data_IF_850999534543
#
_entry.id   IF_850999534543
#
_cell.length_a   1.000
_cell.length_b   1.000
_cell.length_c   1.000
_cell.angle_alpha   90.00
_cell.angle_beta   90.00
_cell.angle_gamma   90.00
#
_symmetry.space_group_name_H-M   'P 1'
#
loop_
_entity.id
_entity.type
_entity.pdbx_description
1 polymer ?
#
# COMPACT_ATOMS: atom_id res chain seq x y z
N UNK A 1 21.68 -44.81 -15.07
CA UNK A 1 21.02 -44.42 -14.14
C UNK A 1 20.19 -43.89 -13.57
N UNK A 2 18.69 -43.85 -13.60
CA UNK A 2 17.99 -43.14 -13.52
C UNK A 2 18.03 -42.16 -12.05
N UNK A 3 18.18 -40.76 -12.39
CA UNK A 3 18.41 -39.50 -11.43
C UNK A 3 16.86 -39.82 -10.59
N UNK A 4 16.92 -40.63 -9.77
CA UNK A 4 15.72 -40.20 -8.53
C UNK A 4 15.11 -39.65 -7.90
N UNK A 5 14.34 -39.27 -8.59
CA UNK A 5 13.79 -37.48 -8.46
C UNK A 5 12.69 -37.37 -7.10
N UNK A 6 13.71 -36.99 -6.28
CA UNK A 6 13.19 -36.45 -4.91
C UNK A 6 12.21 -36.08 -4.33
N UNK A 7 10.97 -36.43 -3.85
CA UNK A 7 9.25 -36.42 -3.49
C UNK A 7 9.44 -35.02 -3.53
N UNK A 8 10.59 -34.12 -2.71
CA UNK A 8 10.41 -32.99 -2.26
C UNK A 8 10.78 -31.94 -3.55
N UNK A 9 11.36 -32.21 -4.74
CA UNK A 9 11.59 -31.25 -5.46
C UNK A 9 10.76 -31.53 -7.04
N UNK A 10 10.24 -30.88 -6.68
CA UNK A 10 8.46 -30.99 -8.07
C UNK A 10 8.02 -29.83 -8.63
N UNK A 11 7.87 -29.89 -9.46
CA UNK A 11 6.89 -28.59 -10.63
C UNK A 11 5.93 -28.62 -10.30
N UNK A 12 5.81 -27.14 -8.91
CA UNK A 12 4.73 -26.64 -8.48
C UNK A 12 3.29 -26.47 -9.33
N UNK A 13 3.31 -26.35 -10.45
CA UNK A 13 2.71 -25.66 -11.87
C UNK A 13 1.96 -27.26 -12.22
N UNK A 14 2.67 -27.74 -12.59
CA UNK A 14 2.31 -28.90 -12.88
C UNK A 14 1.55 -30.36 -12.20
N UNK A 15 1.99 -29.75 -10.71
CA UNK A 15 0.99 -30.78 -9.57
C UNK A 15 -0.05 -29.81 -9.52
N UNK A 16 -0.70 -28.39 -9.20
CA UNK A 16 -1.35 -27.27 -9.30
C UNK A 16 -2.34 -27.96 -10.59
N UNK A 17 -2.36 -28.46 -11.92
CA UNK A 17 -2.81 -28.51 -12.82
C UNK A 17 -3.50 -29.78 -13.13
N UNK A 18 -3.12 -30.89 -11.75
CA UNK A 18 -3.34 -32.09 -11.27
C UNK A 18 -4.74 -31.76 -10.59
N UNK A 19 -4.67 -31.07 -9.77
CA UNK A 19 -5.04 -30.28 -8.61
C UNK A 19 -6.29 -29.63 -8.95
N UNK A 20 -6.07 -29.09 -9.96
CA UNK A 20 -7.28 -28.11 -10.60
C UNK A 20 -8.31 -29.42 -11.78
N UNK A 21 -7.75 -29.93 -11.97
CA UNK A 21 -8.89 -31.40 -12.82
C UNK A 21 -8.75 -32.29 -11.74
N UNK A 22 -8.77 -32.74 -10.90
CA UNK A 22 -9.50 -33.11 -9.66
C UNK A 22 -10.53 -32.73 -9.12
N UNK A 23 -10.44 -31.28 -8.51
CA UNK A 23 -10.97 -30.57 -7.75
C UNK A 23 -12.63 -30.03 -8.88
N UNK A 24 -12.06 -29.72 -10.25
CA UNK A 24 -12.95 -29.92 -11.45
C UNK A 24 -14.03 -30.84 -11.19
N UNK A 25 -13.73 -31.83 -11.07
CA UNK A 25 -14.20 -33.56 -11.12
C UNK A 25 -15.38 -33.66 -9.71
N UNK A 26 -14.79 -33.11 -8.37
CA UNK A 26 -14.83 -33.34 -7.02
C UNK A 26 -16.59 -31.81 -7.07
N UNK A 27 -16.81 -31.54 -7.74
CA UNK A 27 -17.50 -29.94 -7.86
C UNK A 27 -16.94 -29.03 -7.22
N UNK A 28 -15.70 -29.08 -6.88
CA UNK A 28 -15.05 -27.98 -6.23
C UNK A 28 -15.20 -28.03 -5.05
N UNK A 29 -15.30 -28.76 -4.12
CA UNK A 29 -14.82 -28.99 -3.10
C UNK A 29 -14.71 -30.86 -2.67
N UNK A 30 -13.27 -30.82 -1.75
CA UNK A 30 -12.71 -31.97 -1.95
C UNK A 30 -11.97 -31.80 -0.35
N UNK A 31 -11.52 -32.95 0.32
CA UNK A 31 -10.15 -33.41 1.39
C UNK A 31 -8.76 -33.61 0.74
N UNK A 32 -8.03 -33.59 1.76
CA UNK A 32 -6.77 -33.99 1.02
C UNK A 32 -6.36 -35.11 0.97
N UNK A 33 -7.57 -35.73 1.54
CA UNK A 33 -7.49 -37.28 1.42
C UNK A 33 -7.85 -37.66 0.12
N UNK A 34 -9.20 -37.23 -0.50
CA UNK A 34 -9.91 -37.71 -1.81
C UNK A 34 -9.02 -36.59 -2.52
N UNK A 35 -8.39 -35.80 -2.85
CA UNK A 35 -7.17 -35.07 -4.25
C UNK A 35 -5.99 -36.12 -3.84
N UNK A 36 -5.46 -36.67 -2.35
CA UNK A 36 -4.71 -37.49 -3.30
C UNK A 36 -4.98 -38.91 -3.87
N UNK A 37 -5.92 -39.15 -3.97
CA UNK A 37 -6.94 -40.20 -4.55
C UNK A 37 -7.48 -40.18 -5.95
N UNK A 38 -7.80 -39.00 -5.91
CA UNK A 38 -8.25 -38.40 -7.71
C UNK A 38 -7.33 -37.98 -8.33
N UNK A 39 -5.96 -37.54 -7.63
CA UNK A 39 -4.72 -37.15 -8.61
C UNK A 39 -3.56 -38.27 -8.33
N UNK A 40 -3.00 -38.89 -7.85
CA UNK A 40 -2.48 -39.76 -7.36
C UNK A 40 -0.80 -39.34 -7.13
N UNK A 41 -0.84 -38.35 -6.60
CA UNK A 41 0.06 -37.55 -5.65
C UNK A 41 0.16 -37.44 -4.66
N UNK A 42 1.90 -37.71 -3.89
CA UNK A 42 2.21 -37.55 -2.61
C UNK A 42 1.38 -36.35 -1.62
N UNK A 43 1.17 -37.05 -0.43
CA UNK A 43 0.39 -36.01 0.53
C UNK A 43 1.28 -34.73 1.21
N UNK A 44 2.42 -34.68 0.95
CA UNK A 44 3.19 -33.41 0.81
C UNK A 44 2.88 -32.24 -0.04
N UNK A 45 2.87 -33.21 -1.57
CA UNK A 45 2.54 -31.99 -2.98
C UNK A 45 1.17 -31.73 -2.89
N UNK A 46 0.02 -32.16 -2.29
CA UNK A 46 -1.16 -31.99 -2.13
C UNK A 46 -1.17 -31.12 -0.88
N UNK A 47 -0.48 -30.95 0.05
CA UNK A 47 -0.83 -30.07 0.89
C UNK A 47 0.01 -28.63 0.81
N UNK A 48 1.34 -28.91 0.14
CA UNK A 48 1.60 -27.86 -0.32
C UNK A 48 1.07 -26.72 -0.94
N UNK A 49 0.43 -27.74 -2.32
CA UNK A 49 -0.25 -26.90 -3.49
C UNK A 49 -1.22 -26.32 -2.75
N UNK A 50 -2.02 -27.56 -2.33
CA UNK A 50 -3.41 -26.75 -2.30
C UNK A 50 -3.70 -25.48 -1.19
N UNK A 51 -2.17 -25.16 -0.89
CA UNK A 51 -1.82 -24.65 0.84
C UNK A 51 -2.21 -23.03 -0.32
N UNK A 52 -1.59 -22.88 -1.65
CA UNK A 52 -0.99 -21.73 -2.46
C UNK A 52 -2.29 -21.47 -3.52
N UNK A 53 -3.26 -22.54 -3.92
CA UNK A 53 -4.31 -22.89 -4.35
C UNK A 53 -5.42 -22.03 -4.00
N UNK A 54 -5.18 -22.11 -2.08
CA UNK A 54 -6.49 -21.58 -1.06
C UNK A 54 -6.16 -20.07 -1.49
N UNK A 55 -5.05 -20.11 -1.89
CA UNK A 55 -4.57 -18.15 -1.75
C UNK A 55 -5.14 -17.53 -3.66
N UNK A 56 -4.49 -18.35 -4.32
CA UNK A 56 -4.62 -18.22 -5.97
C UNK A 56 -5.85 -17.94 -6.24
N UNK A 57 -6.89 -18.86 -5.88
CA UNK A 57 -8.52 -19.29 -6.45
C UNK A 57 -9.27 -18.72 -5.13
N UNK A 58 -9.49 -18.07 -3.91
CA UNK A 58 -10.09 -17.56 -2.68
C UNK A 58 -10.52 -19.24 -2.71
N UNK A 59 -9.63 -20.44 -2.51
CA UNK A 59 -10.80 -21.23 -1.57
C UNK A 59 -11.07 -20.58 -0.11
N UNK A 60 -11.88 -21.60 0.19
CA UNK A 60 -12.56 -20.93 1.98
C UNK A 60 -12.11 -22.90 2.07
N UNK A 61 -12.46 -22.69 3.64
CA UNK A 61 -12.12 -24.07 4.37
C UNK A 61 -13.29 -24.59 5.54
N UNK A 62 -13.60 -25.49 5.28
CA UNK A 62 -14.82 -25.95 5.99
C UNK A 62 -14.25 -26.90 7.15
N UNK A 63 -15.00 -27.31 8.07
CA UNK A 63 -15.08 -28.72 8.61
C UNK A 63 -15.85 -30.02 8.33
N UNK A 64 -15.98 -31.06 8.14
CA UNK A 64 -16.44 -32.21 7.86
C UNK A 64 -17.27 -33.06 9.12
N UNK A 65 -18.38 -33.32 9.14
CA UNK A 65 -18.98 -34.13 10.18
C UNK A 65 -18.07 -35.20 11.02
N UNK A 66 -16.63 -35.44 9.71
CA UNK A 66 -15.84 -36.51 10.47
C UNK A 66 -14.35 -35.76 11.14
N UNK A 67 -14.92 -33.94 11.54
CA UNK A 67 -13.55 -33.86 11.47
C UNK A 67 -12.32 -33.16 10.53
N UNK A 68 -12.41 -33.54 9.70
CA UNK A 68 -11.51 -32.95 8.32
C UNK A 68 -11.58 -31.82 7.64
N UNK A 69 -10.61 -31.93 7.23
CA UNK A 69 -10.78 -30.06 6.59
C UNK A 69 -11.29 -30.28 5.55
N UNK A 70 -12.40 -29.91 4.77
CA UNK A 70 -12.91 -29.48 3.35
C UNK A 70 -12.56 -28.12 2.82
N UNK A 71 -11.79 -28.66 2.00
CA UNK A 71 -11.24 -27.26 0.94
C UNK A 71 -12.36 -27.18 0.02
N UNK A 72 -13.15 -25.86 -0.31
CA UNK A 72 -14.17 -25.25 -1.23
C UNK A 72 -14.20 -24.29 -1.56
N UNK A 73 -14.32 -24.38 -2.97
CA UNK A 73 -14.09 -23.26 -4.22
C UNK A 73 -15.25 -22.82 -4.41
N UNK A 74 -15.90 -21.48 -3.90
CA UNK A 74 -17.54 -20.89 -4.38
C UNK A 74 -17.28 -20.10 -5.81
N UNK A 75 -16.36 -19.21 -5.99
CA UNK A 75 -16.53 -19.01 -7.38
C UNK A 75 -15.60 -19.77 -8.59
N UNK A 76 -15.43 -21.27 -8.28
CA UNK A 76 -14.91 -22.28 -8.82
C UNK A 76 -13.31 -22.03 -8.99
N UNK A 77 -12.63 -22.70 -10.12
CA UNK A 77 -11.48 -22.31 -10.26
C UNK A 77 -11.09 -20.92 -11.17
N UNK A 78 -11.38 -19.87 -11.05
CA UNK A 78 -11.46 -18.42 -11.98
C UNK A 78 -10.21 -18.41 -11.37
N UNK A 79 -9.27 -18.20 -12.29
CA UNK A 79 -7.80 -17.92 -12.03
C UNK A 79 -7.44 -16.35 -11.70
N UNK A 80 -7.29 -15.58 -10.96
CA UNK A 80 -7.19 -14.00 -10.55
C UNK A 80 -5.86 -13.82 -11.38
N UNK A 81 -4.93 -14.89 -11.34
CA UNK A 81 -3.71 -14.61 -11.61
C UNK A 81 -2.93 -15.15 -13.64
N UNK A 82 -3.58 -15.60 -14.22
CA UNK A 82 -4.05 -15.81 -15.57
C UNK A 82 -5.04 -15.23 -16.11
N UNK A 83 -5.90 -14.26 -15.27
CA UNK A 83 -7.28 -13.73 -16.38
C UNK A 83 -6.48 -12.67 -16.90
N UNK A 84 -7.20 -12.41 -18.74
CA UNK A 84 -6.95 -11.07 -19.63
C UNK A 84 -6.72 -9.80 -18.71
N UNK A 85 -8.34 -10.01 -17.59
CA UNK A 85 -9.05 -8.57 -17.18
C UNK A 85 -7.73 -8.08 -15.62
N UNK A 86 -7.40 -9.03 -14.89
CA UNK A 86 -6.59 -8.65 -14.04
C UNK A 86 -5.05 -7.94 -14.27
N UNK A 87 -4.62 -8.83 -15.22
CA UNK A 87 -3.50 -8.40 -16.22
C UNK A 87 -3.33 -6.99 -16.40
N UNK A 88 -4.31 -7.02 -17.37
CA UNK A 88 -5.05 -5.25 -18.32
C UNK A 88 -5.31 -4.22 -17.00
N UNK A 89 -5.72 -4.47 -16.23
CA UNK A 89 -6.07 -3.69 -14.86
C UNK A 89 -4.95 -3.30 -13.98
N UNK A 90 -3.94 -4.17 -13.91
CA UNK A 90 -2.76 -3.74 -12.98
C UNK A 90 -1.73 -3.21 -13.80
N UNK A 91 -1.71 -3.82 -15.39
CA UNK A 91 -0.69 -3.03 -16.42
C UNK A 91 -1.43 -1.63 -16.64
N UNK A 92 -2.36 -1.52 -16.93
CA UNK A 92 -3.00 -0.27 -16.75
C UNK A 92 -3.01 1.20 -15.76
N UNK A 93 -2.73 0.07 -14.34
CA UNK A 93 -2.83 1.00 -13.44
C UNK A 93 -1.13 1.49 -13.55
N UNK A 94 -0.61 0.79 -13.37
CA UNK A 94 1.09 0.67 -13.56
C UNK A 94 1.54 2.26 -14.79
N UNK A 95 0.39 1.66 -15.98
CA UNK A 95 1.08 2.39 -16.72
C UNK A 95 0.07 3.97 -16.81
N UNK A 96 -0.90 4.15 -16.13
CA UNK A 96 -1.43 5.30 -16.13
C UNK A 96 -0.57 6.01 -14.82
N UNK A 97 -0.13 5.28 -13.60
CA UNK A 97 0.81 6.05 -13.08
C UNK A 97 2.08 6.61 -13.25
N UNK A 98 2.93 6.05 -14.14
CA UNK A 98 3.73 6.48 -14.75
C UNK A 98 4.11 7.31 -15.96
N UNK A 99 2.59 7.28 -16.92
CA UNK A 99 1.99 7.99 -17.80
C UNK A 99 2.02 9.54 -16.89
N UNK A 100 1.30 9.45 -16.17
CA UNK A 100 0.38 10.22 -15.20
C UNK A 100 1.95 11.39 -14.34
N UNK A 101 3.13 10.33 -14.38
CA UNK A 101 4.20 10.99 -14.26
C UNK A 101 4.85 11.60 -14.59
N UNK A 102 4.83 11.69 -16.38
CA UNK A 102 5.60 11.75 -17.25
C UNK A 102 4.72 13.26 -17.79
N UNK A 103 3.51 12.76 -18.29
CA UNK A 103 2.59 14.17 -18.28
C UNK A 103 2.50 15.25 -17.37
N UNK A 104 2.67 14.95 -16.06
CA UNK A 104 2.54 16.10 -15.35
C UNK A 104 4.27 16.60 -15.13
N UNK A 105 5.12 15.92 -15.77
CA UNK A 105 6.51 16.91 -15.95
C UNK A 105 6.58 18.07 -17.39
N UNK A 106 5.85 16.75 -17.95
CA UNK A 106 5.28 17.48 -19.30
C UNK A 106 4.86 18.76 -19.42
N UNK A 107 3.86 18.42 -18.71
CA UNK A 107 2.94 19.80 -18.52
C UNK A 107 3.30 20.69 -17.35
N UNK A 108 4.43 20.18 -15.81
CA UNK A 108 5.10 21.36 -15.58
C UNK A 108 6.05 22.38 -16.12
N UNK A 109 6.37 21.73 -17.21
CA UNK A 109 7.59 22.30 -17.84
C UNK A 109 6.84 23.32 -18.84
N UNK A 110 5.96 22.91 -19.54
CA UNK A 110 4.55 23.41 -20.48
C UNK A 110 4.05 25.18 -19.64
N UNK A 111 3.59 24.75 -18.62
CA UNK A 111 3.33 25.78 -17.23
C UNK A 111 3.96 26.74 -17.06
N UNK A 112 5.33 26.33 -16.92
CA UNK A 112 6.32 27.01 -16.55
C UNK A 112 7.19 28.07 -17.44
N UNK A 113 7.12 27.41 -19.30
CA UNK A 113 7.37 28.30 -20.13
C UNK A 113 5.94 29.03 -20.72
N UNK A 114 5.17 28.60 -20.62
CA UNK A 114 3.68 29.88 -20.56
C UNK A 114 3.77 30.79 -19.74
N UNK A 115 3.62 30.65 -18.19
CA UNK A 115 3.93 31.78 -17.56
C UNK A 115 5.09 32.55 -17.79
N UNK A 116 6.44 31.86 -17.83
CA UNK A 116 7.96 32.89 -18.44
C UNK A 116 7.49 33.72 -19.56
N UNK A 117 6.86 33.05 -20.18
CA UNK A 117 6.37 33.67 -22.11
C UNK A 117 5.15 34.78 -21.53
N UNK A 118 4.44 34.75 -21.07
CA UNK A 118 3.28 35.70 -19.95
C UNK A 118 3.98 36.67 -19.72
N UNK A 119 4.78 36.33 -18.93
CA UNK A 119 5.48 37.68 -17.78
C UNK A 119 6.34 38.49 -18.62
N UNK A 120 7.06 38.16 -19.70
CA UNK A 120 7.79 38.87 -20.18
C UNK A 120 7.24 39.80 -21.13
N UNK A 121 6.02 38.64 -22.16
CA UNK A 121 4.80 39.70 -22.80
C UNK A 121 4.38 40.48 -21.52
N UNK A 122 4.15 40.55 -20.38
CA UNK A 122 3.56 41.45 -19.61
C UNK A 122 4.32 43.08 -19.71
N UNK A 123 5.96 42.50 -19.43
CA UNK A 123 6.71 43.47 -19.08
C UNK A 123 6.65 44.19 -20.12
N UNK A 124 7.05 43.55 -21.41
CA UNK A 124 6.54 44.17 -22.96
C UNK A 124 5.91 45.21 -23.27
N UNK A 125 5.05 45.01 -22.82
CA UNK A 125 3.25 45.64 -23.07
C UNK A 125 3.52 46.94 -21.89
N UNK A 126 4.07 46.26 -20.54
CA UNK A 126 4.02 47.73 -19.82
C UNK A 126 5.28 48.81 -20.02
N UNK A 127 6.74 48.13 -20.31
CA UNK A 127 7.34 49.13 -20.99
C UNK A 127 7.06 49.76 -21.95
N UNK A 128 6.45 49.26 -22.94
CA UNK A 128 5.65 49.89 -23.94
C UNK A 128 4.67 51.29 -23.93
N UNK A 129 3.95 50.89 -23.08
CA UNK A 129 3.18 51.41 -21.84
C UNK A 129 3.50 52.86 -21.73
N UNK A 130 4.69 52.89 -20.50
CA UNK A 130 5.33 53.55 -20.17
C UNK A 130 6.28 54.70 -21.49
N UNK A 131 6.79 53.99 -22.10
CA UNK A 131 7.53 54.66 -23.14
C UNK A 131 6.37 55.69 -24.07
N UNK A 132 4.93 54.94 -24.14
CA UNK A 132 3.97 55.79 -24.90
C UNK A 132 3.83 56.63 -24.10
N UNK A 133 3.34 56.58 -22.62
CA UNK A 133 2.98 57.73 -21.87
C UNK A 133 4.45 58.62 -21.74
N UNK A 134 5.24 58.59 -21.87
CA UNK A 134 6.22 59.35 -22.24
C UNK A 134 6.25 60.37 -22.51
N UNK A 135 6.25 59.77 -24.28
CA UNK A 135 6.02 60.56 -25.85
C UNK A 135 4.77 61.44 -25.78
N UNK A 136 3.52 60.64 -24.93
CA UNK A 136 2.32 61.85 -25.22
C UNK A 136 2.51 62.53 -24.20
N UNK A 137 3.50 62.57 -23.04
CA UNK A 137 3.82 63.80 -22.17
C UNK A 137 4.71 64.70 -22.90
N UNK A 138 5.45 64.65 -23.55
CA UNK A 138 6.14 65.75 -24.41
C UNK A 138 5.35 66.36 -25.68
N UNK A 139 4.53 65.03 -26.23
CA UNK A 139 3.75 65.87 -27.72
C UNK A 139 2.83 66.81 -26.78
N UNK A 140 2.40 66.84 -25.86
CA UNK A 140 1.41 67.39 -25.16
C UNK A 140 1.72 68.93 -24.48
N UNK A 141 2.08 70.04 -25.68
CA UNK A 141 2.60 71.43 -25.35
C UNK A 141 1.53 71.98 -25.44
N UNK A 142 0.64 71.83 -24.27
CA UNK A 142 -0.50 72.92 -24.10
C UNK A 142 -2.40 72.54 -23.54
N UNK A 143 -2.13 71.23 -22.83
CA UNK A 143 -2.97 71.79 -22.13
C UNK A 143 -3.05 71.60 -20.53
N UNK A 144 -3.08 72.87 -19.66
CA UNK A 144 -3.16 72.25 -18.10
C UNK A 144 -4.42 71.85 -17.87
N UNK A 145 -4.69 70.51 -17.44
CA UNK A 145 -5.77 70.41 -15.99
C UNK A 145 -5.84 68.79 -15.22
N UNK A 146 -5.44 69.19 -13.92
CA UNK A 146 -5.97 68.64 -12.92
C UNK A 146 -4.73 67.69 -12.94
N UNK A 147 -4.01 67.31 -11.90
CA UNK A 147 -3.30 66.62 -10.71
C UNK A 147 -4.56 65.75 -10.17
N UNK A 148 -4.56 64.49 -10.86
CA UNK A 148 -5.09 62.90 -10.81
C UNK A 148 -4.53 61.78 -10.93
N UNK A 149 -3.71 61.96 -11.71
CA UNK A 149 -3.32 60.58 -12.29
C UNK A 149 -2.37 59.95 -11.48
N UNK A 150 -1.23 60.71 -10.86
CA UNK A 150 -0.18 59.94 -9.90
C UNK A 150 -0.62 59.48 -8.49
N UNK A 151 -1.42 59.87 -8.33
CA UNK A 151 -1.93 59.83 -6.40
C UNK A 151 -2.53 58.12 -6.94
N UNK A 152 -3.89 58.37 -7.46
CA UNK A 152 -4.71 57.02 -8.11
C UNK A 152 -3.66 55.88 -8.39
N UNK A 153 -2.75 56.18 -9.11
CA UNK A 153 -1.92 54.96 -9.52
C UNK A 153 -0.87 54.40 -8.46
N UNK A 154 -0.47 55.36 -7.61
CA UNK A 154 0.16 54.97 -6.52
C UNK A 154 -0.80 54.27 -5.42
N UNK A 155 -1.75 54.90 -5.11
CA UNK A 155 -2.97 54.28 -4.27
C UNK A 155 -3.18 52.91 -4.66
N UNK A 156 -3.58 53.16 -6.06
CA UNK A 156 -3.90 51.45 -6.53
C UNK A 156 -2.72 50.50 -6.56
N UNK A 157 -1.48 50.86 -6.81
CA UNK A 157 -0.57 50.26 -6.37
C UNK A 157 -0.48 49.90 -5.62
N UNK A 158 -0.31 50.72 -4.66
CA UNK A 158 -0.25 50.44 -2.87
C UNK A 158 -1.23 49.47 -2.51
N UNK A 159 -2.44 49.46 -2.78
CA UNK A 159 -3.59 48.78 -2.48
C UNK A 159 -3.84 47.52 -3.19
N UNK A 160 -2.90 46.85 -4.17
CA UNK A 160 -2.84 45.84 -5.08
C UNK A 160 -1.42 45.28 -3.99
N UNK A 161 -0.83 45.64 -3.85
CA UNK A 161 0.85 45.42 -2.90
C UNK A 161 0.34 45.27 -1.67
N UNK A 162 -0.78 45.27 -0.93
CA UNK A 162 -1.12 45.67 0.53
C UNK A 162 -1.99 44.00 0.41
N UNK A 163 -2.35 44.00 -0.63
CA UNK A 163 -3.61 42.77 -0.55
C UNK A 163 -2.81 41.59 -0.85
N UNK A 164 -1.82 41.91 -2.08
CA UNK A 164 -0.74 40.88 -2.22
C UNK A 164 0.12 40.17 -1.13
N UNK A 165 0.75 41.42 -0.42
CA UNK A 165 1.41 41.20 1.48
C UNK A 165 0.44 40.35 1.89
N UNK A 166 -0.68 41.09 2.12
CA UNK A 166 -1.87 40.26 3.01
C UNK A 166 -1.80 38.53 2.70
N UNK A 167 -2.00 38.18 1.40
CA UNK A 167 -2.33 36.69 0.65
C UNK A 167 -1.28 36.36 0.64
N UNK A 168 -0.17 36.47 0.98
CA UNK A 168 1.39 35.96 1.01
C UNK A 168 1.84 36.07 2.17
N UNK A 169 1.17 36.38 3.24
CA UNK A 169 1.97 36.55 5.06
C UNK A 169 1.07 35.80 5.06
N UNK A 170 -0.82 35.89 4.91
CA UNK A 170 -1.61 35.08 5.78
C UNK A 170 -1.52 33.75 5.47
N UNK A 171 -1.36 33.26 4.47
CA UNK A 171 -1.28 32.04 3.91
C UNK A 171 -0.39 31.00 4.18
N UNK A 172 1.11 32.11 4.72
CA UNK A 172 2.15 31.43 5.89
C UNK A 172 1.87 30.61 6.79
N UNK A 173 1.14 31.55 7.76
CA UNK A 173 0.54 30.93 9.03
C UNK A 173 -0.02 30.21 9.42
N UNK A 174 -0.45 28.96 8.35
CA UNK A 174 -1.02 27.82 8.64
C UNK A 174 -0.33 26.92 9.32
N UNK A 175 -0.48 27.25 10.91
CA UNK A 175 -0.74 26.41 11.69
C UNK A 175 -0.40 24.54 11.42
N UNK A 176 0.78 24.00 12.47
CA UNK A 176 0.88 22.48 12.48
C UNK A 176 -0.04 22.11 13.81
N UNK A 177 -1.32 21.83 13.41
CA UNK A 177 -2.24 21.23 13.94
C UNK A 177 -3.02 19.93 13.82
N UNK A 178 -2.92 18.95 14.39
CA UNK A 178 -3.12 17.62 14.09
C UNK A 178 -4.33 17.31 13.53
N UNK A 179 -4.50 15.80 12.76
CA UNK A 179 -5.34 15.61 11.90
C UNK A 179 -6.61 15.00 12.14
N UNK A 180 -7.61 15.61 13.25
CA UNK A 180 -8.78 14.81 13.60
C UNK A 180 -9.83 16.37 13.60
N UNK A 181 -9.87 16.41 12.62
CA UNK A 181 -11.19 17.54 11.98
C UNK A 181 -11.79 17.36 10.55
N UNK A 182 -12.54 16.24 10.47
CA UNK A 182 -13.39 16.03 9.58
C UNK A 182 -14.01 17.51 9.38
N UNK A 183 -14.49 18.31 8.45
CA UNK A 183 -15.42 19.13 8.10
C UNK A 183 -15.02 20.71 8.03
N UNK A 184 -13.70 20.96 7.81
CA UNK A 184 -13.13 22.27 6.63
C UNK A 184 -13.03 22.16 5.60
N UNK A 185 -13.98 22.30 3.98
CA UNK A 185 -13.63 23.15 2.98
C UNK A 185 -11.60 23.23 2.55
N UNK A 186 -11.23 22.27 2.19
CA UNK A 186 -9.64 22.54 1.37
C UNK A 186 -9.47 24.33 1.02
N UNK A 187 -8.90 24.70 1.58
CA UNK A 187 -8.26 25.93 0.77
C UNK A 187 -8.27 25.81 -0.71
N UNK A 188 -8.63 26.77 -1.67
CA UNK A 188 -8.68 25.96 -3.39
C UNK A 188 -6.90 26.02 -3.30
N UNK A 189 -6.25 27.00 -3.07
CA UNK A 189 -4.79 26.72 -3.71
C UNK A 189 -4.23 25.08 -2.82
N UNK A 190 -4.55 24.23 -2.00
CA UNK A 190 -4.25 22.95 -1.69
C UNK A 190 -5.04 22.22 -2.94
N UNK A 191 -5.80 22.60 -3.01
CA UNK A 191 -6.32 21.24 -4.29
C UNK A 191 -6.34 21.79 -5.40
N UNK A 192 -5.69 22.88 -5.68
CA UNK A 192 -5.12 22.84 -6.97
C UNK A 192 -3.76 22.20 -6.91
N UNK A 193 -3.35 22.54 -5.94
CA UNK A 193 -1.69 21.80 -5.52
C UNK A 193 -1.91 19.91 -5.59
N UNK A 194 -2.94 19.59 -4.89
CA UNK A 194 -2.90 18.09 -4.98
C UNK A 194 -3.27 17.93 -6.43
N UNK A 195 -4.44 18.37 -7.15
CA UNK A 195 -4.60 17.60 -8.38
C UNK A 195 -3.32 17.98 -9.56
N UNK A 196 -2.87 19.03 -9.40
CA UNK A 196 -1.63 18.72 -10.29
C UNK A 196 -0.21 18.25 -9.53
N UNK A 197 0.01 17.88 -8.42
CA UNK A 197 1.14 17.46 -7.94
C UNK A 197 0.56 15.89 -7.36
N UNK A 198 -0.48 16.01 -6.92
CA UNK A 198 -0.70 14.30 -6.47
C UNK A 198 -0.45 14.78 -4.51
N UNK A 199 -1.17 13.84 -4.65
CA UNK A 199 -1.27 14.06 -2.70
C UNK A 199 -0.28 12.99 -2.67
N UNK A 200 0.47 12.93 -1.03
CA UNK A 200 0.92 12.09 -0.96
C UNK A 200 0.04 10.98 -0.50
N UNK A 201 0.32 9.70 -0.42
CA UNK A 201 -0.95 9.25 -0.15
C UNK A 201 -0.41 8.90 1.62
N UNK A 202 -0.56 10.04 2.53
CA UNK A 202 -0.49 9.80 4.18
C UNK A 202 -1.05 8.36 4.79
N UNK A 203 -2.02 7.55 3.88
CA UNK A 203 -2.17 6.37 4.21
C UNK A 203 -1.54 4.88 3.93
N UNK A 204 -0.12 5.32 2.73
CA UNK A 204 0.75 4.64 2.50
C UNK A 204 1.00 3.09 3.81
N UNK A 205 1.13 3.48 5.01
CA UNK A 205 1.46 2.11 5.64
C UNK A 205 0.26 2.04 6.35
N UNK A 206 -0.88 2.00 6.14
CA UNK A 206 -1.92 1.25 6.63
C UNK A 206 -2.00 -0.06 6.47
N UNK A 207 -1.41 -0.47 5.38
CA UNK A 207 -1.55 -2.10 5.21
C UNK A 207 -0.55 -3.11 6.07
N UNK A 208 0.87 -2.31 6.20
CA UNK A 208 1.62 -2.47 7.28
C UNK A 208 1.27 -2.68 8.44
N UNK A 209 0.61 -1.05 9.11
CA UNK A 209 0.24 -0.89 10.37
C UNK A 209 -1.04 -2.46 11.10
N UNK A 210 -1.56 -2.41 10.08
CA UNK A 210 -3.15 -3.50 10.43
C UNK A 210 -2.10 -4.68 10.42
N UNK A 211 -0.86 -4.62 9.32
CA UNK A 211 -0.78 -6.45 9.56
C UNK A 211 -0.08 -6.62 10.21
N UNK A 212 1.11 -5.56 11.57
CA UNK A 212 1.48 -5.89 12.49
C UNK A 212 1.16 -5.64 13.96
N UNK A 213 -0.89 -5.02 13.52
CA UNK A 213 -1.45 -5.04 14.81
C UNK A 213 -1.92 -6.43 14.76
N UNK A 214 -2.65 -7.02 13.67
CA UNK A 214 -2.72 -8.56 13.53
C UNK A 214 -1.79 -9.59 14.08
N UNK A 215 -0.83 -9.34 13.59
CA UNK A 215 0.71 -10.15 14.16
C UNK A 215 0.93 -10.48 15.75
N UNK A 216 0.58 -8.94 16.06
CA UNK A 216 0.45 -9.01 17.73
C UNK A 216 -0.21 -9.32 18.44
N UNK A 217 -1.69 -9.68 17.66
CA UNK A 217 -2.39 -9.92 18.48
C UNK A 217 -3.19 -11.78 18.32
N UNK A 218 -2.21 -12.29 17.07
CA UNK A 218 -1.80 -13.42 17.17
C UNK A 218 -1.08 -14.24 17.88
N UNK A 219 0.33 -13.48 18.31
CA UNK A 219 1.26 -13.57 19.63
C UNK A 219 0.69 -13.64 20.59
N UNK A 220 -0.17 -12.40 20.73
CA UNK A 220 -1.05 -12.63 22.37
C UNK A 220 -1.72 -13.76 22.31
N UNK A 221 -2.51 -14.48 21.88
CA UNK A 221 -2.74 -15.79 21.60
C UNK A 221 -2.08 -16.87 21.49
N UNK A 222 -1.32 -17.28 21.70
CA UNK A 222 -0.38 -17.98 21.20
C UNK A 222 -0.19 -18.83 19.92
N UNK A 223 -0.33 -17.84 19.47
CA UNK A 223 0.07 -18.28 17.90
C UNK A 223 -1.65 -19.25 17.17
N UNK A 224 -2.83 -19.06 18.03
CA UNK A 224 -3.72 -19.42 17.46
C UNK A 224 -4.75 -18.23 17.18
N UNK A 225 -5.36 -18.56 15.87
CA UNK A 225 -6.52 -17.25 15.35
C UNK A 225 -7.53 -18.12 14.70
N UNK A 226 -8.99 -17.54 14.72
CA UNK A 226 -10.13 -17.60 14.26
C UNK A 226 -10.49 -16.50 13.08
N UNK A 227 -11.17 -17.33 11.46
CA UNK A 227 -11.65 -15.97 10.91
C UNK A 227 -12.36 -15.38 11.25
N UNK A 228 -12.88 -15.36 12.65
CA UNK A 228 -14.61 -14.54 13.37
C UNK A 228 -13.38 -13.77 14.05
N UNK A 229 -12.55 -13.77 15.07
CA UNK A 229 -11.59 -13.12 15.30
C UNK A 229 -10.84 -11.98 13.95
N UNK A 230 -10.29 -12.83 13.09
CA UNK A 230 -9.89 -11.73 12.32
C UNK A 230 -10.93 -10.85 11.53
N UNK A 231 -12.47 -11.06 11.77
CA UNK A 231 -13.22 -10.67 10.85
C UNK A 231 -13.43 -9.41 11.72
N UNK A 232 -13.50 -9.50 13.27
CA UNK A 232 -13.82 -8.59 14.25
C UNK A 232 -13.13 -7.42 14.47
N UNK A 233 -11.79 -7.70 14.47
CA UNK A 233 -10.43 -6.92 14.47
C UNK A 233 -10.28 -6.18 12.79
N UNK A 234 -11.00 -6.46 11.67
CA UNK A 234 -10.50 -5.50 10.25
C UNK A 234 -12.13 -5.24 10.17
N UNK A 235 -12.75 -5.98 10.63
CA UNK A 235 -14.27 -5.07 9.79
C UNK A 235 -14.29 -5.07 8.50
N UNK A 236 -13.91 -6.19 7.61
CA UNK A 236 -13.74 -6.84 6.53
C UNK A 236 -14.98 -7.99 6.58
N UNK A 237 -15.34 -7.77 4.96
CA UNK A 237 -16.77 -8.98 5.16
C UNK A 237 -16.12 -10.48 4.90
N UNK A 238 -16.51 -11.57 5.00
CA UNK A 238 -16.26 -13.40 5.27
C UNK A 238 -15.43 -13.38 4.22
N UNK A 239 -15.30 -12.94 2.64
CA UNK A 239 -14.48 -13.10 1.40
C UNK A 239 -13.15 -12.84 1.35
N UNK A 240 -13.14 -11.29 2.27
CA UNK A 240 -12.10 -10.53 2.18
C UNK A 240 -11.08 -11.09 3.16
N UNK A 241 -12.24 -11.31 4.31
CA UNK A 241 -10.84 -11.86 5.65
C UNK A 241 -10.66 -13.32 5.27
N UNK A 242 -11.19 -14.11 4.64
CA UNK A 242 -11.18 -15.59 3.96
C UNK A 242 -9.14 -14.90 3.46
N UNK A 243 -9.63 -13.97 2.34
CA UNK A 243 -8.74 -13.98 1.33
C UNK A 243 -7.46 -13.50 2.35
N UNK A 244 -7.44 -12.61 3.42
CA UNK A 244 -6.38 -11.90 3.85
C UNK A 244 -5.80 -13.13 4.97
N UNK A 245 -6.40 -14.17 5.56
CA UNK A 245 -6.14 -15.84 6.49
C UNK A 245 -5.56 -16.35 5.57
N UNK A 246 -5.97 -16.50 4.12
CA UNK A 246 -4.90 -17.01 3.41
C UNK A 246 -3.61 -16.63 2.99
N UNK A 247 -3.57 -15.64 2.98
CA UNK A 247 -2.65 -14.98 2.27
C UNK A 247 -1.68 -15.19 3.79
N UNK A 248 -1.82 -14.60 4.84
CA UNK A 248 -1.34 -15.06 6.46
C UNK A 248 -0.83 -16.02 6.72
N UNK A 249 -1.44 -17.38 6.08
CA UNK A 249 -1.22 -18.59 6.63
C UNK A 249 0.05 -18.61 5.23
N UNK A 250 0.28 -18.67 3.83
CA UNK A 250 1.56 -18.87 3.38
C UNK A 250 2.34 -17.83 3.81
N UNK A 251 2.03 -16.60 4.21
CA UNK A 251 3.36 -15.35 4.44
C UNK A 251 4.03 -16.01 5.72
N UNK A 252 3.35 -16.52 6.79
CA UNK A 252 4.12 -16.84 7.90
C UNK A 252 4.10 -18.51 8.44
N UNK A 253 3.75 -19.02 7.57
CA UNK A 253 3.62 -20.84 7.76
C UNK A 253 2.86 -21.26 8.44
N UNK A 254 1.63 -20.60 8.60
CA UNK A 254 0.53 -20.81 9.29
C UNK A 254 0.19 -22.39 8.82
N UNK A 255 -0.80 -22.93 9.46
CA UNK A 255 -1.33 -24.44 9.15
C UNK A 255 -2.98 -24.24 9.91
N UNK A 256 -3.82 -24.83 9.32
CA UNK A 256 -4.93 -24.82 9.58
C UNK A 256 -5.24 -26.11 10.23
N UNK A 257 -5.91 -26.12 11.81
CA UNK A 257 -6.22 -27.33 12.32
C UNK A 257 -7.47 -27.39 13.15
N UNK A 258 -7.97 -28.19 13.25
CA UNK A 258 -9.74 -28.72 13.29
C UNK A 258 -9.60 -29.33 15.40
N UNK A 259 -9.89 -27.66 15.60
CA UNK A 259 -10.31 -28.26 17.88
C UNK A 259 -11.08 -29.28 18.06
N UNK A 260 -11.02 -29.72 18.81
CA UNK A 260 -11.98 -31.15 19.53
C UNK A 260 -13.70 -31.15 18.97
N UNK A 261 -13.77 -29.69 19.36
CA UNK A 261 -15.08 -28.81 19.37
C UNK A 261 -15.79 -28.72 17.73
N UNK A 262 -15.02 -29.47 16.60
CA UNK A 262 -15.48 -29.12 15.75
C UNK A 262 -14.93 -27.66 14.96
N UNK A 263 -14.42 -26.76 15.65
CA UNK A 263 -14.25 -25.44 15.34
C UNK A 263 -12.73 -25.46 14.75
N UNK A 264 -12.89 -24.70 13.23
CA UNK A 264 -11.33 -24.40 12.51
C UNK A 264 -10.80 -23.47 13.19
N UNK A 265 -9.46 -23.49 13.98
CA UNK A 265 -8.30 -22.93 13.94
C UNK A 265 -7.48 -23.06 13.14
N UNK A 266 -6.08 -21.51 13.03
CA UNK A 266 -5.22 -21.28 12.39
C UNK A 266 -4.17 -21.35 13.26
N UNK A 267 -3.32 -21.93 13.38
CA UNK A 267 -2.41 -21.98 13.99
C UNK A 267 -0.99 -21.60 12.92
N UNK A 268 -0.24 -21.15 13.80
CA UNK A 268 1.31 -20.13 13.46
C UNK A 268 2.05 -20.29 14.24
N UNK A 269 2.82 -21.54 14.40
CA UNK A 269 3.92 -21.92 15.09
C UNK A 269 5.39 -20.90 15.08
N UNK A 270 5.47 -20.94 13.86
CA UNK A 270 6.97 -19.77 13.53
C UNK A 270 6.87 -18.70 14.30
N UNK A 271 5.69 -17.84 14.43
CA UNK A 271 5.29 -16.57 15.32
C UNK A 271 5.76 -16.49 16.35
N UNK A 272 5.84 -17.77 17.45
CA UNK A 272 5.90 -18.08 18.40
C UNK A 272 7.74 -18.05 18.87
N UNK A 273 8.47 -18.50 17.79
CA UNK A 273 9.67 -18.81 18.00
C UNK A 273 10.64 -17.86 17.78
N UNK A 274 10.72 -16.63 16.96
CA UNK A 274 11.10 -15.27 17.27
C UNK A 274 11.64 -14.66 18.36
N UNK A 275 10.68 -14.78 19.18
CA UNK A 275 10.98 -13.94 20.43
C UNK A 275 11.79 -15.42 21.43
N UNK A 276 11.43 -16.42 21.61
CA UNK A 276 11.99 -17.67 22.43
C UNK A 276 13.56 -17.85 21.87
N UNK A 277 13.93 -17.70 20.49
CA UNK A 277 15.53 -17.69 20.44
C UNK A 277 15.80 -16.31 20.58
N UNK A 278 15.16 -14.95 20.57
CA UNK A 278 15.83 -13.86 21.05
C UNK A 278 16.72 -14.28 22.70
N UNK A 279 15.22 -14.42 23.16
CA UNK A 279 15.19 -14.49 24.57
C UNK A 279 16.39 -15.31 24.70
N UNK A 280 16.10 -16.78 24.60
CA UNK A 280 17.46 -17.45 24.82
C UNK A 280 18.89 -17.22 24.27
N UNK A 281 19.22 -16.42 23.20
CA UNK A 281 20.03 -15.92 22.58
C UNK A 281 20.78 -15.05 23.54
N UNK A 282 19.87 -14.10 23.93
CA UNK A 282 19.90 -12.83 25.61
C UNK A 282 20.39 -13.66 26.64
N UNK A 283 19.88 -14.82 26.77
CA UNK A 283 20.30 -15.56 27.93
C UNK A 283 22.09 -16.44 27.81
N UNK A 284 22.12 -16.46 26.89
CA UNK A 284 23.55 -17.14 26.30
C UNK A 284 24.95 -16.08 26.34
N UNK A 285 24.71 -14.70 26.52
CA UNK A 285 25.37 -13.84 26.73
C UNK A 285 26.48 -14.33 28.05
N UNK A 286 27.79 -14.98 28.19
CA UNK A 286 28.40 -15.71 29.43
C UNK A 286 28.33 -14.17 30.05
N UNK A 287 27.25 -14.30 31.60
CA UNK A 287 27.89 -13.52 32.63
C UNK A 287 28.92 -13.59 33.04
N UNK A 288 30.16 -13.05 32.88
CA UNK A 288 31.16 -12.45 33.10
C UNK A 288 31.47 -13.40 34.49
N UNK A 289 32.08 -14.39 34.94
CA UNK A 289 31.76 -14.86 36.39
C UNK A 289 33.47 -14.11 37.05
N UNK A 290 32.78 -13.76 38.03
CA UNK A 290 33.48 -12.91 38.71
C UNK A 290 35.00 -13.47 39.72
N UNK A 291 34.81 -14.86 39.16
CA UNK A 291 36.09 -15.78 40.05
C UNK A 291 37.18 -15.96 39.42
N UNK A 292 37.31 -15.55 38.01
CA UNK A 292 38.41 -16.04 37.55
C UNK A 292 39.02 -15.08 36.50
N UNK A 293 39.70 -14.07 38.11
CA UNK A 293 40.92 -12.93 37.61
C UNK A 293 42.16 -13.62 38.01
N UNK A 294 42.94 -13.92 36.44
CA UNK A 294 43.88 -14.59 36.25
C UNK A 294 45.25 -13.68 36.64
N UNK A 295 45.85 -13.96 37.67
CA UNK A 295 46.55 -12.92 38.34
C UNK A 295 48.01 -12.79 36.70
N UNK A 296 48.18 -11.98 36.03
CA UNK A 296 49.17 -11.63 35.07
C UNK A 296 50.40 -11.70 36.38
N UNK A 297 51.42 -12.91 36.16
CA UNK A 297 52.75 -12.04 36.91
C UNK A 297 53.28 -11.13 35.91
N UNK A 298 53.64 -9.93 36.68
CA UNK A 298 54.43 -9.30 36.22
C UNK A 298 56.35 -9.84 36.27
N UNK A 299 56.89 -10.38 35.40
CA UNK A 299 58.18 -10.35 35.01
C UNK A 299 58.76 -10.02 34.10
#
# INVERSE_FOLDING_TARGET
MAKLKKVYDFNISKVKAKLVKALKKEHHESTIADLMAASGLPKYQVEQSIKLMSDEYRGHLKVTESGEILYYFPHGMKNRVQGFVPRAKRFFRKFFQVSARVLSFLFKIWIMVMLVGYFFLFIAILVLAIVASIAVSVASKGRRTSAGGGIFSFYLVMRVFQLFAWILLTSGTGSYRHPYRRGRGRALHKSVFAYVFGEENFNSDWDEREKRHILSFIRGRKGVLTLEELMVMTGKTTEETQALMNQLLIEYEGEPSVTEGGTLVYLFPELLKSRLESLKSARQTPLLNPEKKSLIPFS
#
